data_IF_936728794547
#
_entry.id   IF_936728794547
#
_cell.length_a   1.000
_cell.length_b   1.000
_cell.length_c   1.000
_cell.angle_alpha   90.00
_cell.angle_beta   90.00
_cell.angle_gamma   90.00
#
_symmetry.space_group_name_H-M   'P 1'
#
loop_
_entity.id
_entity.type
_entity.pdbx_description
1 polymer ?
#
# COMPACT_ATOMS: atom_id res chain seq x y z
N UNK A 1 -12.55 0.24 -1.83
CA UNK A 1 -11.83 -0.09 -2.25
C UNK A 1 -12.25 -1.06 -3.74
N UNK A 2 -11.65 -1.31 -4.50
CA UNK A 2 -12.14 -2.48 -5.42
C UNK A 2 -10.65 -3.56 -5.66
N UNK A 3 -11.26 -4.92 -5.67
CA UNK A 3 -10.36 -5.94 -5.82
C UNK A 3 -10.35 -7.16 -6.34
N UNK A 4 -10.02 -7.38 -7.70
CA UNK A 4 -9.87 -8.53 -8.28
C UNK A 4 -8.34 -9.25 -8.81
N UNK A 5 -9.48 -10.73 -8.59
CA UNK A 5 -8.21 -11.73 -8.79
C UNK A 5 -7.14 -11.49 -10.24
N UNK A 6 -6.04 -11.32 -10.29
CA UNK A 6 -5.39 -11.08 -11.79
C UNK A 6 -4.83 -12.80 -12.22
N UNK A 7 -4.81 -12.88 -12.85
CA UNK A 7 -4.20 -13.94 -13.83
C UNK A 7 -2.61 -14.37 -14.14
N UNK A 8 -2.55 -12.95 -14.23
CA UNK A 8 -0.65 -12.46 -14.50
C UNK A 8 -0.51 -10.93 -13.42
N UNK A 9 0.64 -11.14 -13.73
CA UNK A 9 1.29 -9.76 -12.84
C UNK A 9 1.13 -8.39 -13.59
N UNK A 10 0.06 -8.47 -14.91
CA UNK A 10 0.06 -7.07 -15.46
C UNK A 10 -1.22 -6.80 -14.96
N UNK A 11 -1.45 -5.96 -15.07
CA UNK A 11 -2.73 -5.22 -14.97
C UNK A 11 -4.25 -5.56 -15.99
N UNK A 12 -4.85 -5.72 -15.39
CA UNK A 12 -6.02 -6.49 -16.65
C UNK A 12 -7.21 -5.25 -15.84
N UNK A 13 -7.51 -4.44 -16.98
CA UNK A 13 -8.67 -3.57 -16.94
C UNK A 13 -10.04 -4.27 -16.65
N UNK A 14 -10.33 -5.40 -17.78
CA UNK A 14 -11.31 -6.06 -17.80
C UNK A 14 -12.24 -6.51 -16.70
N UNK A 15 -11.23 -7.09 -15.92
CA UNK A 15 -11.51 -7.72 -14.24
C UNK A 15 -12.63 -6.75 -13.45
N UNK A 16 -12.38 -5.23 -13.41
CA UNK A 16 -12.66 -4.49 -12.79
C UNK A 16 -14.26 -4.32 -13.03
N UNK A 17 -15.00 -4.08 -11.60
CA UNK A 17 -16.34 -3.74 -11.93
C UNK A 17 -16.81 -2.48 -12.29
N UNK A 18 -18.12 -2.47 -13.55
CA UNK A 18 -18.30 -1.87 -14.32
C UNK A 18 -19.25 -0.55 -13.36
N UNK A 19 -18.35 0.29 -13.25
CA UNK A 19 -18.51 1.75 -12.81
C UNK A 19 -18.77 2.86 -13.63
N UNK A 20 -18.74 3.98 -12.99
CA UNK A 20 -18.36 5.75 -13.71
C UNK A 20 -17.28 5.66 -14.33
N UNK A 21 -15.39 4.94 -13.53
CA UNK A 21 -14.68 5.58 -13.15
C UNK A 21 -14.22 3.98 -13.91
N UNK A 22 -14.63 3.11 -13.90
CA UNK A 22 -13.99 1.91 -14.90
C UNK A 22 -14.42 1.84 -15.98
N UNK A 23 -15.58 2.97 -16.43
CA UNK A 23 -15.74 3.21 -17.81
C UNK A 23 -14.87 4.14 -18.45
N UNK A 24 -14.04 5.03 -18.15
CA UNK A 24 -13.32 5.51 -18.28
C UNK A 24 -11.98 4.75 -18.52
N UNK A 25 -11.87 3.90 -17.78
CA UNK A 25 -10.75 2.51 -18.14
C UNK A 25 -10.43 2.18 -18.51
N UNK A 26 -11.55 1.71 -19.74
CA UNK A 26 -11.88 0.37 -20.45
C UNK A 26 -11.91 0.89 -21.67
N UNK A 27 -11.70 2.48 -21.91
CA UNK A 27 -11.72 2.98 -23.46
C UNK A 27 -10.49 2.93 -23.54
N UNK A 28 -10.07 2.04 -24.86
CA UNK A 28 -9.22 1.10 -25.41
C UNK A 28 -8.36 2.78 -25.56
N UNK A 29 -8.82 3.54 -25.90
CA UNK A 29 -7.67 5.09 -26.55
C UNK A 29 -7.13 5.24 -24.99
N UNK A 30 -7.79 5.45 -24.19
CA UNK A 30 -7.32 5.44 -22.77
C UNK A 30 -6.61 4.69 -22.42
N UNK A 31 -6.85 3.36 -22.39
CA UNK A 31 -6.27 1.87 -21.74
C UNK A 31 -4.41 1.68 -22.52
N UNK A 32 -4.73 2.17 -23.73
CA UNK A 32 -3.54 1.90 -24.60
C UNK A 32 -2.38 3.24 -23.92
N UNK A 33 -3.40 4.11 -23.06
CA UNK A 33 -1.88 5.24 -23.05
C UNK A 33 -1.36 4.80 -21.99
N UNK A 34 -2.21 4.27 -20.86
CA UNK A 34 -1.44 3.60 -19.61
C UNK A 34 -0.08 3.01 -19.55
N UNK A 35 0.75 3.97 -18.60
CA UNK A 35 2.33 3.64 -18.54
C UNK A 35 2.07 3.64 -16.89
N UNK A 36 3.44 2.42 -16.11
CA UNK A 36 3.24 1.96 -15.07
C UNK A 36 4.34 3.02 -14.68
N UNK A 37 3.87 3.89 -13.92
CA UNK A 37 4.68 4.82 -13.14
C UNK A 37 5.45 4.14 -11.86
N UNK A 38 5.02 3.54 -11.40
CA UNK A 38 5.12 3.09 -9.91
C UNK A 38 5.09 1.18 -10.19
N UNK A 39 6.14 0.42 -9.16
CA UNK A 39 5.39 -0.89 -8.83
C UNK A 39 5.29 -1.12 -7.35
N UNK A 40 4.88 -2.21 -6.34
CA UNK A 40 5.08 -2.50 -5.36
C UNK A 40 5.22 -3.97 -5.56
N UNK A 41 6.15 -4.32 -5.55
CA UNK A 41 6.51 -5.68 -5.08
C UNK A 41 6.73 -6.46 -3.67
N UNK A 42 5.51 -7.22 -3.24
CA UNK A 42 5.60 -7.22 -1.90
C UNK A 42 5.18 -8.81 -1.81
N UNK A 43 6.17 -9.56 -0.81
CA UNK A 43 5.63 -10.76 -0.50
C UNK A 43 4.88 -10.85 0.88
N UNK A 44 3.22 -11.03 1.30
CA UNK A 44 2.64 -10.87 2.17
C UNK A 44 2.35 -12.10 3.34
N UNK A 45 2.34 -12.15 3.96
CA UNK A 45 2.28 -13.53 5.17
C UNK A 45 1.21 -13.05 6.13
N UNK A 46 -0.06 -13.87 6.12
CA UNK A 46 -1.65 -13.23 6.78
C UNK A 46 -1.73 -14.62 7.64
N UNK A 47 -2.24 -13.91 9.28
CA UNK A 47 -2.51 -14.42 9.91
C UNK A 47 -4.10 -14.03 10.52
N UNK A 48 -5.14 -15.07 10.97
CA UNK A 48 -5.97 -14.58 11.53
C UNK A 48 -5.73 -14.70 13.36
N UNK A 49 -6.13 -14.18 13.84
CA UNK A 49 -5.84 -13.62 15.81
C UNK A 49 -7.37 -13.49 15.85
N UNK A 50 -7.51 -14.55 17.15
CA UNK A 50 -8.42 -14.35 18.31
C UNK A 50 -8.01 -14.14 20.01
N UNK A 51 -7.75 -12.69 20.06
CA UNK A 51 -7.22 -12.57 21.23
C UNK A 51 -8.14 -12.50 22.34
N UNK A 52 -9.35 -12.38 22.15
CA UNK A 52 -10.35 -12.39 22.71
C UNK A 52 -12.10 -13.85 22.47
N UNK A 53 -12.71 -13.53 22.86
CA UNK A 53 -14.04 -14.24 22.62
C UNK A 53 -14.50 -12.98 21.98
N UNK A 54 -15.12 -13.46 20.66
CA UNK A 54 -15.85 -12.71 19.49
C UNK A 54 -14.85 -11.56 18.64
N UNK A 55 -13.16 -11.50 19.36
CA UNK A 55 -12.45 -10.60 18.29
C UNK A 55 -12.09 -11.83 17.38
N UNK A 56 -11.81 -11.01 16.29
CA UNK A 56 -11.04 -11.58 15.00
C UNK A 56 -10.50 -10.33 14.28
N UNK A 57 -9.09 -10.39 14.24
CA UNK A 57 -8.20 -9.27 13.75
C UNK A 57 -6.99 -10.29 12.27
N UNK A 58 -7.01 -9.80 11.58
CA UNK A 58 -6.24 -10.07 10.22
C UNK A 58 -4.74 -9.05 10.60
N UNK A 59 -3.86 -10.03 10.80
CA UNK A 59 -2.35 -9.71 10.68
C UNK A 59 -1.19 -10.04 9.39
N UNK A 60 -1.01 -8.92 8.71
CA UNK A 60 -0.65 -8.99 7.60
C UNK A 60 0.63 -8.69 8.10
N UNK A 61 2.03 -8.96 7.09
CA UNK A 61 3.19 -8.64 7.02
C UNK A 61 3.98 -8.93 5.81
N UNK A 62 3.98 -7.86 5.48
CA UNK A 62 4.51 -7.07 4.07
C UNK A 62 5.90 -6.95 4.13
N UNK A 63 6.67 -7.88 3.42
CA UNK A 63 7.99 -7.63 3.25
C UNK A 63 8.44 -7.25 1.41
N UNK A 64 9.21 -6.70 0.93
CA UNK A 64 9.52 -6.20 -0.58
C UNK A 64 9.79 -4.35 -0.70
N UNK A 65 9.16 -4.19 -1.62
CA UNK A 65 10.14 -2.80 -2.11
C UNK A 65 9.17 -2.09 -2.90
N UNK A 66 9.11 -0.52 -2.73
CA UNK A 66 8.48 0.24 -3.63
C UNK A 66 9.72 0.55 -5.00
N UNK A 67 9.15 0.70 -6.13
CA UNK A 67 9.80 1.41 -7.18
C UNK A 67 8.94 2.01 -7.97
N UNK A 68 10.01 3.31 -8.51
CA UNK A 68 9.68 4.07 -9.50
C UNK A 68 10.88 4.59 -10.39
N UNK A 69 10.98 4.43 -11.64
CA UNK A 69 11.88 4.43 -12.26
C UNK A 69 13.36 3.89 -11.55
N UNK A 70 14.66 4.35 -11.63
CA UNK A 70 15.62 3.75 -10.69
C UNK A 70 15.76 3.98 -8.86
N UNK A 71 14.44 4.23 -8.67
CA UNK A 71 14.50 4.94 -7.16
C UNK A 71 13.35 3.35 -6.92
N UNK A 72 13.67 3.47 -5.75
CA UNK A 72 13.84 2.38 -4.76
C UNK A 72 13.60 2.27 -2.90
N UNK A 73 12.56 1.86 -2.32
CA UNK A 73 12.08 2.17 -0.95
C UNK A 73 12.09 0.67 -0.65
N UNK A 74 12.63 0.57 0.36
CA UNK A 74 12.67 -1.09 1.03
C UNK A 74 10.96 -0.99 2.01
N UNK A 75 10.57 -1.89 2.00
CA UNK A 75 9.17 -2.21 2.50
C UNK A 75 9.43 -3.24 3.61
N UNK A 76 9.01 -3.11 4.82
CA UNK A 76 8.86 -3.57 6.00
C UNK A 76 7.86 -3.56 6.93
N UNK A 77 6.68 -3.83 6.53
CA UNK A 77 5.77 -3.33 7.65
C UNK A 77 4.64 -4.35 8.21
N UNK A 78 3.90 -4.08 9.38
CA UNK A 78 2.96 -5.11 9.64
C UNK A 78 1.45 -4.07 9.50
N UNK A 79 0.72 -4.51 9.31
CA UNK A 79 -0.77 -4.22 9.07
C UNK A 79 -2.05 -5.09 10.31
N UNK A 80 -2.63 -4.41 10.79
CA UNK A 80 -3.35 -5.07 11.59
C UNK A 80 -4.94 -4.51 11.29
N UNK A 81 -6.11 -5.41 10.82
CA UNK A 81 -7.12 -4.84 10.08
C UNK A 81 -8.15 -5.93 11.21
N UNK A 82 -8.71 -5.03 11.67
CA UNK A 82 -10.35 -5.96 12.43
C UNK A 82 -11.27 -5.84 11.41
N UNK A 83 -11.58 -7.66 11.84
CA UNK A 83 -12.45 -8.15 10.84
C UNK A 83 -14.11 -8.28 12.03
N UNK A 84 -13.64 -8.65 13.25
CA UNK A 84 -14.46 -8.75 14.17
C UNK A 84 -14.35 -7.86 15.67
N UNK A 85 -15.42 -7.47 16.39
CA UNK A 85 -14.80 -7.15 17.55
C UNK A 85 -14.76 -5.33 18.18
N UNK A 86 -14.76 -5.11 19.43
CA UNK A 86 -14.32 -3.58 19.74
C UNK A 86 -13.01 -3.22 18.39
N UNK A 87 -12.69 -1.96 18.53
CA UNK A 87 -11.95 -1.28 18.15
C UNK A 87 -10.56 -1.03 19.06
N UNK A 88 -11.20 -1.22 20.06
CA UNK A 88 -10.13 -0.75 20.98
C UNK A 88 -9.35 -2.36 21.08
N UNK A 89 -9.76 -3.27 20.75
CA UNK A 89 -9.11 -4.97 20.65
C UNK A 89 -7.67 -5.06 19.88
N UNK A 90 -7.80 -3.83 18.57
CA UNK A 90 -6.95 -3.54 17.51
C UNK A 90 -5.70 -2.81 18.34
N UNK A 91 -6.48 -1.75 19.14
CA UNK A 91 -5.28 -0.75 19.96
C UNK A 91 -4.41 -1.37 20.97
N UNK A 92 -5.07 -2.03 21.86
CA UNK A 92 -4.41 -2.65 22.40
C UNK A 92 -3.54 -4.06 22.09
N UNK A 93 -3.84 -5.05 20.65
CA UNK A 93 -2.83 -5.80 20.21
C UNK A 93 -1.47 -4.75 19.24
N UNK A 94 -1.87 -3.76 18.87
CA UNK A 94 -0.86 -2.79 18.42
C UNK A 94 0.15 -2.13 19.56
N UNK A 95 -0.61 -1.80 20.45
CA UNK A 95 0.59 -1.60 22.01
C UNK A 95 1.30 -2.77 22.00
N UNK A 96 0.45 -3.97 22.43
CA UNK A 96 1.47 -5.26 22.54
C UNK A 96 2.74 -5.30 21.84
N UNK A 97 2.33 -5.44 20.12
CA UNK A 97 3.12 -5.61 19.50
C UNK A 97 4.16 -4.42 19.37
N UNK A 98 4.12 -3.42 19.74
CA UNK A 98 5.06 -2.09 19.93
C UNK A 98 6.07 -2.23 21.21
N UNK A 99 5.77 -2.71 22.33
CA UNK A 99 6.76 -2.72 23.33
C UNK A 99 7.35 -4.53 23.37
N UNK A 100 7.36 -5.29 22.08
CA UNK A 100 7.80 -6.19 21.46
C UNK A 100 8.94 -5.67 20.75
N UNK A 101 8.85 -5.23 19.84
CA UNK A 101 8.78 -4.81 18.63
C UNK A 101 9.26 -2.91 18.56
N UNK A 102 10.15 -2.29 17.78
CA UNK A 102 10.63 -1.22 17.58
C UNK A 102 9.70 -1.01 16.06
N UNK A 103 8.47 -0.39 16.65
CA UNK A 103 7.36 -0.30 15.57
C UNK A 103 7.40 1.54 15.64
N UNK A 104 7.07 1.56 14.22
CA UNK A 104 6.97 3.05 13.94
C UNK A 104 5.23 3.02 13.41
N UNK A 105 4.59 4.39 13.25
CA UNK A 105 3.58 4.05 13.29
C UNK A 105 3.69 4.88 11.51
N UNK A 106 3.37 4.02 10.37
CA UNK A 106 3.32 4.24 8.52
C UNK A 106 2.05 5.51 8.71
N UNK A 107 2.20 6.38 8.17
CA UNK A 107 0.83 7.36 7.56
C UNK A 107 0.74 7.73 6.39
N UNK A 108 1.98 7.16 5.56
CA UNK A 108 1.53 7.37 4.24
C UNK A 108 1.40 5.72 3.32
N UNK A 109 0.15 5.81 2.74
CA UNK A 109 0.06 4.30 2.05
C UNK A 109 1.16 4.33 1.31
N UNK A 110 1.53 2.57 0.78
CA UNK A 110 2.22 2.34 -0.38
C UNK A 110 2.20 3.33 -1.54
N UNK A 111 0.86 3.74 -2.08
CA UNK A 111 0.74 4.70 -3.22
C UNK A 111 1.33 5.40 -3.54
N UNK A 112 1.06 6.36 -2.14
CA UNK A 112 1.59 7.46 -1.84
C UNK A 112 3.37 7.76 -1.72
N UNK A 113 3.69 6.88 -1.20
CA UNK A 113 5.23 6.91 -0.77
C UNK A 113 5.86 5.80 -2.49
N UNK A 114 4.73 5.31 -3.12
CA UNK A 114 5.17 4.92 -5.03
C UNK A 114 5.38 6.39 -5.49
N UNK A 115 4.25 7.41 -4.91
CA UNK A 115 4.44 8.57 -6.31
C UNK A 115 5.04 9.66 -5.59
N UNK A 116 5.74 9.67 -4.74
CA UNK A 116 6.47 10.65 -3.76
C UNK A 116 8.06 9.88 -4.40
N UNK A 117 8.26 9.02 -4.63
CA UNK A 117 9.84 8.72 -5.45
C UNK A 117 9.29 8.84 -6.94
N UNK A 118 7.86 8.41 -7.77
CA UNK A 118 8.11 9.01 -8.68
C UNK A 118 8.56 10.81 -8.77
N UNK A 119 7.69 11.78 -8.13
CA UNK A 119 7.95 12.87 -7.93
C UNK A 119 9.42 13.18 -7.45
N UNK A 120 10.17 12.30 -6.88
CA UNK A 120 11.90 12.77 -6.62
C UNK A 120 12.33 12.68 -7.61
N UNK A 121 12.42 11.68 -8.92
CA UNK A 121 13.14 11.41 -10.04
C UNK A 121 13.06 12.87 -11.47
N UNK A 122 11.98 13.82 -10.66
CA UNK A 122 11.78 14.82 -11.93
C UNK A 122 12.27 15.93 -10.45
N UNK A 123 12.83 16.33 -9.28
CA UNK A 123 13.21 17.03 -8.30
C UNK A 123 14.15 17.43 -8.52
N UNK A 124 14.41 19.03 -9.30
CA UNK A 124 15.62 19.44 -9.39
C UNK A 124 16.57 19.57 -7.69
N UNK A 125 17.44 19.38 -7.25
CA UNK A 125 17.80 20.12 -6.32
C UNK A 125 17.78 21.72 -6.12
N UNK A 126 16.79 22.44 -5.38
CA UNK A 126 17.06 23.92 -5.27
C UNK A 126 18.23 23.97 -4.11
N UNK A 127 19.07 24.96 -4.69
CA UNK A 127 20.12 25.33 -4.03
C UNK A 127 19.69 26.34 -2.96
N UNK A 128 19.47 26.38 -1.63
CA UNK A 128 18.97 27.03 -0.77
C UNK A 128 19.45 28.63 -0.98
N UNK A 129 18.43 29.66 -0.83
CA UNK A 129 19.03 31.25 -1.53
C UNK A 129 19.82 31.76 -0.13
N UNK A 130 20.99 31.96 0.34
CA UNK A 130 21.61 32.58 1.34
C UNK A 130 20.43 33.63 1.50
N UNK A 131 20.02 33.62 2.84
CA UNK A 131 19.50 34.48 3.70
C UNK A 131 20.37 35.46 3.90
N UNK A 132 20.23 36.88 3.17
CA UNK A 132 21.32 38.13 3.21
C UNK A 132 20.74 38.73 4.77
#
# INVERSE_FOLDING_TARGET
EFESVLRSAQPDLSVLPRNALTKVLRDANIASTLVPVLSTDIKRSLRLLTPAPGVLIEVAIDFGEIRSGLRREKLCELELELKQGPVTALFDLALQLAELHPLELEQHSKAERGYALYDAQFSVPQKAAAVG
#
